data_IF_482576897204
#
_entry.id   IF_482576897204
#
_cell.length_a   1.000
_cell.length_b   1.000
_cell.length_c   1.000
_cell.angle_alpha   90.00
_cell.angle_beta   90.00
_cell.angle_gamma   90.00
#
_symmetry.space_group_name_H-M   'P 1'
#
loop_
_entity.id
_entity.type
_entity.pdbx_description
1 polymer ?
#
# COMPACT_ATOMS: atom_id res chain seq x y z
N UNK A 1 29.42 49.31 -18.39
CA UNK A 1 27.97 49.66 -18.40
C UNK A 1 27.27 48.48 -19.29
N UNK A 2 26.84 47.62 -18.09
CA UNK A 2 26.08 46.19 -18.95
C UNK A 2 24.17 46.20 -18.58
N UNK A 3 23.61 46.53 -19.91
CA UNK A 3 22.50 46.44 -19.78
C UNK A 3 21.82 44.90 -19.15
N UNK A 4 21.29 44.96 -17.89
CA UNK A 4 20.13 44.54 -17.06
C UNK A 4 18.53 43.90 -18.28
N UNK A 5 19.12 42.83 -19.03
CA UNK A 5 18.10 41.99 -19.29
C UNK A 5 16.54 42.14 -18.10
N UNK A 6 15.58 42.24 -18.73
CA UNK A 6 14.29 42.22 -18.46
C UNK A 6 13.95 40.90 -18.08
N UNK A 7 14.01 40.83 -16.54
CA UNK A 7 13.44 38.88 -16.48
C UNK A 7 12.03 38.97 -16.83
N UNK A 8 12.26 37.53 -18.50
CA UNK A 8 10.73 37.23 -18.41
C UNK A 8 9.95 37.01 -17.46
N UNK A 9 8.86 37.15 -17.16
CA UNK A 9 7.77 36.25 -16.51
C UNK A 9 8.09 34.65 -16.76
N UNK A 10 7.83 33.81 -15.35
CA UNK A 10 7.57 32.72 -16.30
C UNK A 10 6.29 32.32 -17.85
N UNK A 11 6.26 32.43 -18.99
CA UNK A 11 5.52 31.73 -19.39
C UNK A 11 4.16 30.74 -19.15
N UNK A 12 3.48 31.09 -18.71
CA UNK A 12 2.33 30.00 -18.30
C UNK A 12 2.43 29.11 -19.12
N UNK A 13 3.55 27.66 -19.31
CA UNK A 13 3.55 26.63 -20.22
C UNK A 13 2.63 25.88 -19.30
N UNK A 14 1.67 25.70 -20.30
CA UNK A 14 0.81 24.50 -20.23
C UNK A 14 0.11 23.96 -18.85
N UNK A 15 -1.04 24.65 -18.25
CA UNK A 15 -1.79 24.02 -17.37
C UNK A 15 -2.57 22.37 -17.59
N UNK A 16 -1.36 21.51 -18.08
CA UNK A 16 -2.32 20.11 -18.86
C UNK A 16 -3.04 19.57 -17.81
N UNK A 17 -4.44 19.91 -18.61
CA UNK A 17 -5.61 19.23 -17.87
C UNK A 17 -5.41 18.60 -17.04
N UNK A 18 -5.83 18.66 -15.68
CA UNK A 18 -5.14 17.63 -14.22
C UNK A 18 -5.98 16.32 -14.85
N UNK A 19 -5.76 15.50 -13.94
CA UNK A 19 -6.27 13.68 -14.43
C UNK A 19 -7.51 13.84 -13.72
N UNK A 20 -8.62 13.17 -14.13
CA UNK A 20 -10.10 13.47 -13.59
C UNK A 20 -10.56 13.07 -12.20
N UNK A 21 -9.15 12.29 -12.16
CA UNK A 21 -9.45 11.79 -10.41
C UNK A 21 -8.94 12.50 -9.37
N UNK A 22 -7.98 13.15 -9.81
CA UNK A 22 -7.49 14.29 -8.92
C UNK A 22 -8.47 15.25 -8.86
N UNK A 23 -8.96 15.87 -9.86
CA UNK A 23 -9.81 17.08 -9.93
C UNK A 23 -11.17 16.49 -8.85
N UNK A 24 -11.41 15.20 -8.66
CA UNK A 24 -12.52 14.73 -8.15
C UNK A 24 -12.13 14.49 -6.35
N UNK A 25 -10.64 13.94 -6.21
CA UNK A 25 -10.31 14.06 -5.14
C UNK A 25 -10.52 15.66 -4.60
N UNK A 26 -10.01 16.66 -5.12
CA UNK A 26 -9.56 17.55 -5.01
C UNK A 26 -10.98 18.63 -4.62
N UNK A 27 -12.11 18.40 -5.40
CA UNK A 27 -13.34 18.32 -5.00
C UNK A 27 -14.12 17.60 -4.03
N UNK A 28 -13.53 16.48 -3.38
CA UNK A 28 -13.59 15.69 -2.23
C UNK A 28 -13.16 16.45 -0.92
N UNK A 29 -12.04 16.74 -1.13
CA UNK A 29 -11.33 17.43 -0.27
C UNK A 29 -11.68 19.00 0.39
N UNK A 30 -12.52 19.72 -0.84
CA UNK A 30 -12.94 21.01 -0.38
C UNK A 30 -14.21 21.06 -0.24
N UNK A 31 -15.16 20.18 -0.19
CA UNK A 31 -16.33 19.70 -0.08
C UNK A 31 -16.99 20.31 1.61
N UNK A 32 -16.94 21.19 1.64
CA UNK A 32 -17.51 21.85 3.20
C UNK A 32 -18.67 21.27 3.63
N UNK A 33 -19.72 21.13 2.84
CA UNK A 33 -20.78 20.23 3.09
C UNK A 33 -20.01 18.82 3.83
N UNK A 34 -19.28 18.32 3.61
CA UNK A 34 -19.14 16.86 4.78
C UNK A 34 -18.98 17.79 6.30
N UNK A 35 -18.47 18.63 6.58
CA UNK A 35 -17.97 19.25 7.98
C UNK A 35 -19.12 19.21 8.83
N UNK A 36 -20.63 19.07 8.71
CA UNK A 36 -21.54 18.49 9.38
C UNK A 36 -21.42 16.92 10.00
N UNK A 37 -20.85 16.29 9.46
CA UNK A 37 -20.21 14.63 9.28
C UNK A 37 -18.92 14.25 10.34
N UNK A 38 -18.37 15.42 9.41
CA UNK A 38 -16.78 15.17 10.54
C UNK A 38 -17.14 15.68 12.22
N UNK A 39 -18.03 17.03 12.03
CA UNK A 39 -18.25 17.29 13.64
C UNK A 39 -19.26 16.52 14.53
N UNK A 40 -20.34 15.32 13.32
CA UNK A 40 -20.75 14.46 14.43
C UNK A 40 -20.28 13.12 14.83
N UNK A 41 -19.23 12.87 14.08
CA UNK A 41 -18.65 11.82 14.35
C UNK A 41 -17.18 11.79 15.33
N UNK A 42 -16.88 13.13 15.36
CA UNK A 42 -15.36 13.65 16.40
C UNK A 42 -15.54 12.88 17.54
N UNK A 43 -16.99 13.62 18.14
CA UNK A 43 -16.75 13.55 20.24
C UNK A 43 -16.35 11.84 19.91
N UNK A 44 -16.87 10.87 19.36
CA UNK A 44 -17.28 9.80 19.46
C UNK A 44 -15.39 8.73 19.03
N UNK A 45 -15.27 8.90 17.69
CA UNK A 45 -13.91 8.91 17.31
C UNK A 45 -12.93 9.65 18.66
N UNK A 46 -13.03 11.11 18.98
CA UNK A 46 -12.21 11.31 20.15
C UNK A 46 -12.36 10.70 21.33
N UNK A 47 -13.91 10.11 21.72
CA UNK A 47 -13.89 9.06 23.09
C UNK A 47 -13.55 7.80 22.91
N UNK A 48 -13.02 7.22 21.59
CA UNK A 48 -12.54 5.84 21.46
C UNK A 48 -10.99 5.94 21.77
N UNK A 49 -10.02 6.83 21.35
CA UNK A 49 -8.79 7.30 21.62
C UNK A 49 -8.82 8.20 22.97
N UNK A 50 -9.53 8.55 23.80
CA UNK A 50 -8.97 9.09 24.96
C UNK A 50 -7.82 8.59 26.02
N UNK A 51 -8.10 6.79 26.35
CA UNK A 51 -7.34 6.43 26.97
C UNK A 51 -5.75 6.16 25.94
N UNK A 52 -4.51 6.86 26.20
CA UNK A 52 -3.46 6.32 25.59
C UNK A 52 -3.14 5.46 25.28
N UNK A 53 -3.00 4.39 25.79
CA UNK A 53 -2.51 2.76 25.96
C UNK A 53 -3.50 2.41 24.77
N UNK A 54 -5.11 2.55 25.03
CA UNK A 54 -6.06 2.03 23.96
C UNK A 54 -5.60 2.99 22.30
N UNK A 55 -5.50 4.26 22.35
CA UNK A 55 -4.72 4.83 21.18
C UNK A 55 -3.36 4.47 20.61
N UNK A 56 -2.75 4.43 21.67
CA UNK A 56 -1.00 3.23 21.27
C UNK A 56 -1.47 1.80 20.20
N UNK A 57 -2.09 1.21 20.82
CA UNK A 57 -2.75 -0.12 20.36
C UNK A 57 -2.98 -0.14 19.07
N UNK A 58 -4.39 0.80 18.93
CA UNK A 58 -5.34 1.19 17.80
C UNK A 58 -4.73 1.73 16.97
N UNK A 59 -3.40 2.48 17.08
CA UNK A 59 -2.60 3.15 15.98
C UNK A 59 -1.69 2.28 15.80
N UNK A 60 -1.12 1.36 16.55
CA UNK A 60 -0.24 0.31 15.85
C UNK A 60 1.46 0.81 16.31
N UNK A 61 1.45 1.58 17.58
CA UNK A 61 2.60 2.33 17.48
C UNK A 61 3.81 1.31 18.03
N UNK A 62 3.32 0.44 18.56
CA UNK A 62 3.77 -0.90 19.01
C UNK A 62 5.23 -1.70 17.77
N UNK A 63 4.38 -1.63 16.76
CA UNK A 63 4.62 -2.01 15.40
C UNK A 63 5.31 -1.33 14.43
N UNK A 64 5.42 0.24 14.84
CA UNK A 64 6.16 1.29 14.03
C UNK A 64 5.24 1.29 12.69
N UNK A 65 4.32 0.76 12.74
CA UNK A 65 3.18 0.88 11.73
C UNK A 65 1.68 1.58 11.98
N UNK A 66 1.09 1.68 11.06
CA UNK A 66 -0.68 1.91 11.14
C UNK A 66 -0.79 0.79 11.72
N UNK A 67 -2.04 0.43 12.27
CA UNK A 67 -2.51 -1.13 12.38
C UNK A 67 -3.62 -0.91 11.42
N UNK A 68 -4.48 0.84 10.81
CA UNK A 68 -5.56 0.22 9.87
C UNK A 68 -5.64 -0.30 8.42
N UNK A 69 -4.20 0.46 8.17
CA UNK A 69 -3.87 -0.32 6.57
C UNK A 69 -3.29 -1.61 6.65
N UNK A 70 -2.64 -1.94 7.72
CA UNK A 70 -2.41 -3.36 7.75
C UNK A 70 -3.47 -4.60 7.88
N UNK A 71 -4.52 -3.96 8.76
CA UNK A 71 -5.68 -4.69 8.66
C UNK A 71 -6.88 -4.92 7.62
N UNK A 72 -6.29 -4.23 6.61
CA UNK A 72 -7.38 -3.74 5.54
C UNK A 72 -6.76 -4.90 4.50
N UNK A 73 -5.61 -5.64 4.98
CA UNK A 73 -5.17 -6.86 4.04
C UNK A 73 -6.38 -8.01 4.31
N UNK A 74 -6.77 -8.20 5.14
CA UNK A 74 -7.59 -8.95 5.57
C UNK A 74 -8.93 -9.51 4.94
N UNK A 75 -9.99 -8.04 5.05
CA UNK A 75 -10.66 -8.25 4.42
C UNK A 75 -10.69 -8.34 2.88
N UNK A 76 -9.99 -7.73 2.98
CA UNK A 76 -9.65 -7.51 1.21
C UNK A 76 -8.96 -8.77 0.37
N UNK A 77 -8.29 -9.38 1.01
CA UNK A 77 -7.79 -11.24 0.54
C UNK A 77 -8.68 -11.86 0.72
N UNK A 78 -9.34 -11.96 1.94
CA UNK A 78 -10.82 -13.00 2.11
C UNK A 78 -11.95 -12.53 1.09
N UNK A 79 -12.45 -11.07 0.90
CA UNK A 79 -13.70 -10.89 -0.04
C UNK A 79 -13.28 -11.18 -1.77
N UNK A 80 -11.81 -10.70 -1.94
CA UNK A 80 -11.36 -10.88 -3.65
C UNK A 80 -11.37 -12.35 -3.43
N UNK A 81 -10.63 -13.63 -2.25
CA UNK A 81 -11.08 -15.02 -2.37
C UNK A 81 -12.21 -15.22 -2.55
N UNK A 82 -13.38 -15.06 -2.17
CA UNK A 82 -14.90 -15.42 -2.39
C UNK A 82 -14.85 -14.83 -3.75
N UNK A 83 -14.55 -13.99 -4.03
CA UNK A 83 -15.58 -13.26 -5.65
C UNK A 83 -14.73 -14.39 -6.79
N UNK A 84 -13.15 -15.00 -6.06
CA UNK A 84 -12.34 -15.88 -7.46
C UNK A 84 -13.40 -17.15 -7.18
N UNK A 85 -14.06 -17.58 -6.11
CA UNK A 85 -14.27 -18.84 -5.43
C UNK A 85 -15.85 -18.74 -6.46
N UNK A 86 -16.42 -17.84 -6.33
CA UNK A 86 -17.78 -17.69 -7.18
C UNK A 86 -17.15 -17.53 -8.88
N UNK A 87 -16.49 -17.56 -9.00
CA UNK A 87 -16.19 -16.99 -10.75
C UNK A 87 -15.30 -18.11 -11.25
N UNK A 88 -14.44 -19.08 -10.40
CA UNK A 88 -14.09 -20.19 -10.88
C UNK A 88 -13.71 -21.59 -10.40
N UNK A 89 -15.02 -21.27 -9.07
CA UNK A 89 -14.67 -22.46 -8.30
C UNK A 89 -16.07 -23.48 -8.32
N UNK A 90 -16.95 -23.04 -8.94
CA UNK A 90 -17.96 -23.95 -9.22
C UNK A 90 -18.81 -24.00 -7.50
N UNK A 91 -20.28 -24.93 -8.03
CA UNK A 91 -20.99 -25.14 -7.00
C UNK A 91 -20.25 -25.65 -5.78
N UNK A 92 -19.40 -26.93 -5.83
CA UNK A 92 -18.43 -26.88 -4.89
C UNK A 92 -17.68 -26.16 -4.08
N UNK A 93 -16.83 -24.90 -4.14
CA UNK A 93 -16.60 -23.94 -3.23
C UNK A 93 -17.66 -23.34 -2.77
N UNK A 94 -18.34 -23.29 -2.83
CA UNK A 94 -20.20 -22.33 -2.43
C UNK A 94 -19.77 -21.90 -0.91
N UNK A 95 -19.52 -22.83 -0.26
CA UNK A 95 -19.23 -22.95 1.23
C UNK A 95 -17.85 -22.08 1.69
N UNK A 96 -17.00 -22.46 0.89
CA UNK A 96 -15.60 -21.90 0.95
C UNK A 96 -16.00 -20.19 1.22
N UNK A 97 -16.44 -19.82 0.05
CA UNK A 97 -16.90 -18.13 -0.47
C UNK A 97 -17.59 -18.04 0.64
N UNK A 98 -18.28 -18.72 1.16
CA UNK A 98 -19.37 -18.21 1.99
C UNK A 98 -18.31 -17.84 3.38
N UNK A 99 -17.93 -18.74 3.96
CA UNK A 99 -16.91 -18.15 5.05
C UNK A 99 -16.17 -17.68 4.61
N UNK A 100 -15.40 -17.28 3.63
CA UNK A 100 -14.45 -16.35 3.29
C UNK A 100 -15.16 -15.02 3.13
N UNK A 101 -16.48 -14.30 2.51
CA UNK A 101 -17.14 -13.64 3.29
C UNK A 101 -17.57 -12.82 4.75
N UNK A 102 -18.06 -14.04 5.81
CA UNK A 102 -17.73 -14.08 6.97
C UNK A 102 -16.58 -13.50 7.74
N UNK A 103 -15.44 -14.11 7.05
CA UNK A 103 -14.17 -13.80 7.87
C UNK A 103 -13.97 -12.46 7.59
N UNK A 104 -14.30 -11.85 6.32
CA UNK A 104 -13.82 -10.58 6.02
C UNK A 104 -14.81 -9.35 7.11
N UNK A 105 -16.14 -9.90 7.23
CA UNK A 105 -17.14 -9.23 8.03
C UNK A 105 -16.35 -9.41 9.36
N UNK A 106 -16.19 -10.44 9.68
CA UNK A 106 -15.21 -9.94 11.27
C UNK A 106 -14.21 -9.41 11.66
N UNK A 107 -13.41 -9.69 10.36
CA UNK A 107 -12.27 -8.32 10.35
C UNK A 107 -12.65 -7.35 9.85
N UNK A 108 -12.77 -6.96 9.27
CA UNK A 108 -13.83 -5.35 8.86
C UNK A 108 -14.48 -4.72 10.32
N UNK A 109 -14.60 -4.80 11.38
CA UNK A 109 -14.99 -4.50 12.46
C UNK A 109 -13.99 -3.87 13.22
N UNK A 110 -12.62 -5.12 13.78
CA UNK A 110 -11.41 -4.46 14.14
C UNK A 110 -10.71 -3.29 13.43
N UNK A 111 -10.48 -3.54 12.19
CA UNK A 111 -10.08 -2.61 10.86
C UNK A 111 -11.15 -1.60 11.16
N UNK A 112 -12.31 -1.32 10.94
CA UNK A 112 -12.87 -0.18 11.75
C UNK A 112 -12.71 1.11 12.78
N UNK A 113 -12.70 0.20 13.90
CA UNK A 113 -12.23 0.50 15.30
C UNK A 113 -10.61 1.50 14.94
N UNK A 114 -9.58 0.58 13.93
CA UNK A 114 -8.24 0.99 13.87
C UNK A 114 -8.55 2.48 13.22
N UNK A 115 -8.98 2.43 12.42
CA UNK A 115 -9.68 3.28 11.27
C UNK A 115 -10.06 4.71 11.84
N UNK A 116 -11.08 4.42 12.54
CA UNK A 116 -11.63 5.66 13.63
C UNK A 116 -10.67 6.01 14.44
N UNK A 117 -9.79 4.90 14.83
CA UNK A 117 -8.35 5.72 16.00
C UNK A 117 -7.87 6.40 14.89
N UNK A 118 -7.43 6.30 13.97
CA UNK A 118 -6.53 7.07 13.15
C UNK A 118 -7.15 8.25 12.46
N UNK A 119 -8.24 8.36 12.32
CA UNK A 119 -9.42 9.19 12.14
C UNK A 119 -9.28 10.66 13.11
N UNK A 120 -9.15 9.77 14.23
CA UNK A 120 -9.48 10.76 15.38
C UNK A 120 -8.24 11.67 15.38
N UNK A 121 -7.04 11.44 14.96
CA UNK A 121 -5.95 11.76 15.10
C UNK A 121 -5.36 12.73 13.97
N UNK A 122 -6.24 12.74 12.84
CA UNK A 122 -6.47 13.85 11.50
C UNK A 122 -6.40 14.77 12.40
N UNK A 123 -5.68 15.81 11.66
CA UNK A 123 -5.53 17.28 12.06
C UNK A 123 -6.10 18.19 11.20
N UNK A 124 -6.00 17.70 9.54
CA UNK A 124 -6.14 18.22 8.47
C UNK A 124 -7.55 18.41 8.11
N UNK A 125 -8.51 19.11 7.98
CA UNK A 125 -10.32 18.60 7.80
C UNK A 125 -10.29 18.15 6.10
N UNK A 126 -9.71 18.50 4.94
CA UNK A 126 -9.37 18.05 3.69
C UNK A 126 -9.43 16.15 4.05
N UNK A 127 -8.23 16.12 4.58
CA UNK A 127 -8.46 14.22 4.65
C UNK A 127 -9.37 14.29 5.98
N UNK A 128 -9.73 14.56 6.73
CA UNK A 128 -11.06 14.57 7.66
C UNK A 128 -12.47 14.03 6.92
N UNK A 129 -12.23 15.03 5.90
CA UNK A 129 -13.93 14.98 4.80
C UNK A 129 -13.70 13.58 3.91
N UNK A 130 -12.34 13.57 3.41
CA UNK A 130 -12.49 11.81 2.29
C UNK A 130 -12.08 10.85 3.59
N UNK A 131 -12.02 11.25 4.66
CA UNK A 131 -11.95 9.86 5.71
C UNK A 131 -13.87 9.90 5.87
N UNK A 132 -14.76 10.55 6.11
CA UNK A 132 -16.21 10.18 5.90
C UNK A 132 -16.68 10.11 5.10
N UNK A 133 -15.96 9.92 3.97
CA UNK A 133 -17.11 9.33 2.44
C UNK A 133 -16.46 7.61 2.55
N UNK A 134 -14.35 7.61 2.18
CA UNK A 134 -14.22 6.34 3.18
C UNK A 134 -15.25 5.35 4.03
N UNK A 135 -15.01 6.12 5.42
CA UNK A 135 -16.43 5.18 5.79
C UNK A 135 -17.68 5.00 5.90
N UNK A 136 -17.81 5.72 5.01
CA UNK A 136 -19.16 5.77 4.72
C UNK A 136 -19.36 4.57 3.60
N UNK A 137 -18.89 4.58 2.59
CA UNK A 137 -18.52 3.67 1.87
C UNK A 137 -18.26 2.37 1.93
N UNK A 138 -17.42 1.90 2.84
CA UNK A 138 -17.16 0.95 3.79
C UNK A 138 -17.96 0.41 4.55
N UNK A 139 -18.95 0.93 5.34
CA UNK A 139 -19.97 0.64 5.59
C UNK A 139 -21.54 0.18 4.76
N UNK A 140 -21.33 0.74 3.56
CA UNK A 140 -22.19 0.30 2.44
C UNK A 140 -21.65 -0.93 2.28
N UNK A 141 -20.64 -1.38 2.11
CA UNK A 141 -19.92 -2.27 1.57
C UNK A 141 -20.44 -3.24 2.87
N UNK A 142 -19.85 -3.50 3.67
CA UNK A 142 -20.08 -4.36 4.93
C UNK A 142 -21.91 -5.09 4.78
N UNK A 143 -22.06 -3.59 4.46
CA UNK A 143 -23.55 -3.85 4.82
C UNK A 143 -24.34 -5.35 3.06
N UNK A 144 -23.79 -5.00 2.42
CA UNK A 144 -23.75 -5.46 1.22
C UNK A 144 -23.22 -7.11 1.85
N UNK A 145 -21.91 -7.22 1.94
CA UNK A 145 -21.42 -8.28 2.35
C UNK A 145 -21.86 -9.18 3.52
N UNK A 146 -22.85 -8.34 4.26
CA UNK A 146 -23.78 -8.95 5.38
C UNK A 146 -25.01 -10.01 4.71
N UNK A 147 -25.92 -8.69 3.81
CA UNK A 147 -26.85 -9.32 2.75
C UNK A 147 -26.27 -10.29 2.17
N UNK A 148 -25.10 -10.38 1.50
CA UNK A 148 -24.68 -11.74 0.93
C UNK A 148 -24.59 -13.12 1.61
N UNK A 149 -23.58 -12.56 2.48
CA UNK A 149 -23.53 -13.96 3.76
C UNK A 149 -24.76 -14.38 3.82
N UNK A 150 -26.03 -13.54 4.49
CA UNK A 150 -27.51 -14.11 4.73
C UNK A 150 -28.31 -14.71 3.65
N UNK A 151 -28.12 -14.34 2.42
CA UNK A 151 -28.60 -14.24 1.05
C UNK A 151 -28.33 -16.13 0.78
N UNK A 152 -26.69 -15.87 1.15
CA UNK A 152 -25.79 -17.42 0.85
C UNK A 152 -26.66 -18.92 1.80
N UNK A 153 -26.51 -17.81 3.10
CA UNK A 153 -27.32 -18.94 4.20
C UNK A 153 -28.78 -19.44 3.93
N UNK A 154 -29.50 -18.64 3.27
CA UNK A 154 -30.79 -19.41 3.19
C UNK A 154 -31.23 -19.68 2.15
N UNK A 155 -29.85 -20.62 1.05
CA UNK A 155 -30.22 -21.04 -0.55
C UNK A 155 -30.35 -20.08 -1.74
N UNK A 156 -30.35 -18.52 -1.19
CA UNK A 156 -29.95 -17.62 -2.58
C UNK A 156 -28.77 -17.48 -2.90
N UNK A 157 -27.74 -17.98 -3.55
CA UNK A 157 -26.77 -18.52 -3.82
C UNK A 157 -26.56 -16.85 -4.72
N UNK A 158 -26.90 -16.79 -6.33
CA UNK A 158 -26.97 -16.16 -7.10
C UNK A 158 -27.38 -14.95 -6.71
N UNK A 159 -28.36 -14.38 -5.82
CA UNK A 159 -28.32 -12.79 -4.99
C UNK A 159 -27.37 -12.61 -3.91
N UNK A 160 -26.88 -13.84 -3.06
CA UNK A 160 -25.39 -13.48 -2.52
C UNK A 160 -24.40 -13.20 -3.56
N UNK A 161 -23.75 -13.55 -4.68
CA UNK A 161 -23.02 -13.22 -5.80
C UNK A 161 -23.05 -11.85 -5.90
N UNK A 162 -24.56 -11.57 -6.59
CA UNK A 162 -24.68 -9.98 -6.84
C UNK A 162 -24.48 -9.09 -5.91
N UNK A 163 -25.01 -9.15 -4.58
CA UNK A 163 -24.41 -8.45 -3.57
C UNK A 163 -22.83 -8.31 -3.23
N UNK A 164 -22.63 -9.71 -3.32
CA UNK A 164 -20.87 -9.51 -2.69
C UNK A 164 -20.13 -8.59 -4.19
N UNK A 165 -20.81 -9.06 -5.28
CA UNK A 165 -20.09 -7.88 -6.60
C UNK A 165 -20.40 -6.71 -6.34
N UNK A 166 -21.38 -6.01 -5.58
CA UNK A 166 -21.91 -4.96 -5.44
C UNK A 166 -21.40 -4.40 -4.29
N UNK A 167 -20.60 -5.54 -3.18
CA UNK A 167 -20.06 -5.00 -2.18
C UNK A 167 -18.82 -4.76 -2.60
N UNK A 168 -18.02 -5.37 -3.52
CA UNK A 168 -16.41 -5.45 -3.94
C UNK A 168 -16.51 -4.31 -4.64
N UNK A 169 -17.25 -3.52 -5.53
CA UNK A 169 -17.43 -2.58 -6.41
C UNK A 169 -17.03 -1.64 -5.35
N UNK A 170 -17.95 -0.98 -4.11
CA UNK A 170 -18.19 -0.34 -3.60
C UNK A 170 -16.52 -0.03 -2.62
N UNK A 171 -16.44 -1.27 -1.97
CA UNK A 171 -14.66 -1.30 -1.19
C UNK A 171 -13.54 -0.71 -2.33
N UNK A 172 -14.02 -0.98 -3.58
CA UNK A 172 -12.51 -1.25 -4.39
C UNK A 172 -12.69 0.63 -4.24
N UNK A 173 -14.00 1.18 -4.63
CA UNK A 173 -14.10 2.71 -4.90
C UNK A 173 -13.63 3.39 -3.54
N UNK A 174 -14.24 3.15 -2.49
CA UNK A 174 -13.70 3.04 -1.15
C UNK A 174 -11.79 2.89 -0.48
N UNK A 175 -11.22 1.96 -1.50
CA UNK A 175 -10.10 1.52 -1.38
C UNK A 175 -9.32 2.50 -2.34
N UNK A 176 -9.68 3.14 -2.83
CA UNK A 176 -8.91 4.32 -3.40
C UNK A 176 -9.17 5.33 -2.82
N UNK A 177 -10.15 6.03 -2.02
CA UNK A 177 -10.46 6.85 -1.18
C UNK A 177 -9.63 6.64 0.03
N UNK A 178 -9.12 5.07 0.42
CA UNK A 178 -7.77 4.51 1.33
C UNK A 178 -6.55 4.82 1.39
N UNK A 179 -6.58 4.79 -0.26
CA UNK A 179 -5.11 5.18 -0.94
C UNK A 179 -4.48 6.88 -1.17
N UNK A 180 -5.81 7.32 -1.12
CA UNK A 180 -5.51 8.70 -1.44
C UNK A 180 -5.07 9.03 -0.12
N UNK A 181 -5.75 8.90 1.31
CA UNK A 181 -5.61 9.26 2.82
C UNK A 181 -3.92 8.59 3.31
N UNK A 182 -3.64 7.44 2.77
CA UNK A 182 -2.53 7.32 3.46
C UNK A 182 -1.35 7.54 2.41
N UNK A 183 -1.33 7.21 0.91
CA UNK A 183 -0.22 7.48 -0.05
C UNK A 183 -0.27 8.89 -0.44
N UNK A 184 -1.07 9.71 -0.83
CA UNK A 184 -1.14 11.22 -0.96
C UNK A 184 -1.34 12.06 0.14
N UNK A 185 -1.86 11.99 1.10
CA UNK A 185 -1.51 12.83 2.43
C UNK A 185 -1.59 12.30 3.38
N UNK A 186 -0.27 10.86 3.74
CA UNK A 186 0.58 10.40 4.25
C UNK A 186 -0.33 10.10 5.44
N UNK A 187 -1.67 9.89 5.60
CA UNK A 187 -2.23 9.78 7.15
C UNK A 187 -2.42 8.67 7.54
N UNK A 188 -1.78 8.76 9.07
CA UNK A 188 -1.67 8.06 9.50
C UNK A 188 -0.24 7.10 9.21
N UNK A 189 0.15 7.17 8.08
CA UNK A 189 1.85 6.03 7.59
C UNK A 189 2.94 6.68 7.63
N UNK A 190 2.95 8.14 8.16
CA UNK A 190 4.36 8.46 8.12
C UNK A 190 4.46 8.66 10.23
N UNK A 191 5.66 7.91 10.08
CA UNK A 191 6.50 8.06 11.33
C UNK A 191 7.37 9.34 11.74
N UNK A 192 6.61 10.18 12.67
CA UNK A 192 7.51 11.13 13.21
C UNK A 192 9.51 10.77 12.96
N UNK A 193 9.71 10.00 13.49
CA UNK A 193 11.12 9.10 13.05
C UNK A 193 11.80 9.48 11.69
N UNK A 194 11.22 9.29 10.92
CA UNK A 194 10.93 9.17 9.27
C UNK A 194 10.96 10.54 8.68
N UNK A 195 10.18 11.49 9.13
CA UNK A 195 9.67 12.99 9.21
C UNK A 195 11.06 14.08 9.29
N UNK A 196 11.74 13.70 10.57
CA UNK A 196 13.40 14.31 10.54
C UNK A 196 14.24 13.44 9.89
N UNK A 197 15.10 13.99 8.76
CA UNK A 197 16.12 13.08 8.49
C UNK A 197 17.77 13.74 9.67
N UNK A 198 17.25 12.58 10.53
CA UNK A 198 18.24 12.57 11.89
C UNK A 198 19.64 12.46 10.79
N UNK A 199 20.25 13.77 10.83
CA UNK A 199 21.38 13.57 10.73
C UNK A 199 22.69 12.36 11.16
N UNK A 200 23.16 11.37 9.98
CA UNK A 200 24.07 10.53 10.57
C UNK A 200 25.10 11.21 11.70
N UNK A 201 25.35 10.46 12.58
CA UNK A 201 26.77 11.15 13.57
C UNK A 201 27.73 10.91 12.23
N UNK A 202 28.79 12.02 12.03
CA UNK A 202 29.73 11.66 11.31
C UNK A 202 30.42 10.59 11.31
N UNK A 203 30.68 9.72 11.96
CA UNK A 203 30.80 8.81 12.63
C UNK A 203 30.11 7.47 11.74
N UNK A 204 29.18 7.68 11.27
CA UNK A 204 28.24 6.91 10.25
C UNK A 204 28.10 7.26 9.25
N UNK A 205 28.01 8.24 8.79
CA UNK A 205 28.39 9.29 7.53
C UNK A 205 29.54 8.58 6.69
N UNK A 206 30.42 8.81 7.66
CA UNK A 206 32.10 8.73 7.08
C UNK A 206 32.24 7.00 6.80
N UNK A 207 31.98 6.04 7.48
CA UNK A 207 31.13 4.58 7.23
C UNK A 207 31.05 4.24 6.14
N UNK A 208 29.16 4.96 5.66
CA UNK A 208 28.80 4.98 4.36
C UNK A 208 29.39 5.61 3.04
N UNK A 209 30.26 6.49 3.29
CA UNK A 209 31.26 7.57 2.51
C UNK A 209 32.68 7.25 1.82
N UNK A 210 33.38 6.20 1.99
CA UNK A 210 33.84 5.06 1.75
C UNK A 210 34.05 3.66 1.14
N UNK A 211 33.63 3.62 -0.04
CA UNK A 211 33.69 2.47 -1.35
C UNK A 211 33.54 3.07 -2.51
N UNK A 212 33.61 4.48 -2.76
CA UNK A 212 34.40 4.52 -4.10
C UNK A 212 35.38 5.17 -3.94
N UNK A 213 36.62 4.28 -4.91
CA UNK A 213 38.11 4.12 -4.90
C UNK A 213 38.30 5.59 -5.66
N UNK A 214 39.55 5.64 -4.92
CA UNK A 214 40.31 7.21 -5.76
C UNK A 214 40.46 6.50 -7.45
N UNK A 215 40.58 7.14 -8.23
CA UNK A 215 40.87 6.74 -9.44
C UNK A 215 40.74 8.16 -9.74
N UNK A 216 42.02 8.78 -9.08
CA UNK A 216 42.96 10.41 -9.95
C UNK A 216 43.29 9.93 -11.23
N UNK A 217 42.78 10.15 -12.52
CA UNK A 217 43.03 10.09 -13.92
C UNK A 217 42.40 11.19 -14.49
N UNK A 218 43.06 12.43 -15.19
CA UNK A 218 43.67 13.01 -15.80
C UNK A 218 43.12 12.33 -17.60
N UNK A 219 41.83 12.56 -18.29
CA UNK A 219 42.13 12.29 -19.90
C UNK A 219 40.93 13.21 -20.07
N UNK A 220 41.62 14.30 -21.10
CA UNK A 220 40.90 15.41 -22.26
C UNK A 220 39.95 14.45 -22.69
N UNK A 221 39.04 14.44 -23.50
CA UNK A 221 38.80 14.72 -25.08
C UNK A 221 37.31 14.30 -25.36
N UNK A 222 36.32 14.64 -26.13
CA UNK A 222 34.83 15.11 -26.89
C UNK A 222 33.88 13.96 -26.72
N UNK A 223 33.16 14.90 -26.60
CA UNK A 223 31.43 14.32 -25.92
C UNK A 223 30.97 13.00 -26.85
N UNK A 224 30.02 12.68 -26.72
CA UNK A 224 28.37 12.58 -27.07
C UNK A 224 27.44 12.89 -26.29
N UNK A 225 26.13 12.86 -26.39
CA UNK A 225 24.99 12.72 -25.13
C UNK A 225 24.45 11.47 -24.81
N UNK A 226 23.50 11.63 -23.71
CA UNK A 226 22.64 10.59 -23.26
C UNK A 226 21.95 9.38 -22.30
N UNK A 227 21.81 9.76 -21.59
CA UNK A 227 20.85 9.03 -21.03
C UNK A 227 20.51 9.02 -19.13
N UNK A 228 19.60 8.88 -19.07
CA UNK A 228 19.11 8.11 -17.43
C UNK A 228 19.71 6.89 -17.33
N UNK A 229 19.92 6.44 -16.36
CA UNK A 229 19.52 4.81 -15.55
C UNK A 229 18.98 5.18 -14.53
N UNK A 230 18.15 5.44 -14.19
CA UNK A 230 16.63 4.84 -12.78
C UNK A 230 16.31 3.82 -13.97
N UNK A 231 17.22 3.10 -14.07
CA UNK A 231 16.34 1.30 -14.04
C UNK A 231 17.23 -0.21 -14.59
N UNK A 232 17.08 -0.56 -13.45
CA UNK A 232 18.30 -2.21 -13.15
C UNK A 232 17.55 -2.75 -12.13
N UNK A 233 16.52 -2.47 -11.14
CA UNK A 233 16.59 -3.98 -9.87
C UNK A 233 15.86 -5.37 -11.06
N UNK A 234 16.77 -6.09 -12.03
CA UNK A 234 16.41 -6.54 -12.58
C UNK A 234 17.90 -7.75 -12.25
N UNK A 235 17.31 -9.11 -11.43
CA UNK A 235 18.42 -10.08 -11.57
C UNK A 235 19.28 -9.88 -12.66
N UNK A 236 20.48 -10.75 -11.87
CA UNK A 236 21.80 -11.35 -13.01
C UNK A 236 22.40 -12.23 -11.75
N UNK A 237 22.79 -13.36 -12.43
CA UNK A 237 23.54 -14.61 -12.22
C UNK A 237 24.49 -14.61 -11.24
N UNK A 238 25.06 -15.25 -10.57
CA UNK A 238 26.57 -15.58 -10.70
C UNK A 238 26.54 -16.93 -11.58
N UNK A 239 27.41 -16.98 -12.56
CA UNK A 239 28.20 -18.04 -13.32
C UNK A 239 29.60 -17.95 -13.28
N UNK A 240 30.41 -18.66 -12.18
CA UNK A 240 31.61 -18.68 -13.33
C UNK A 240 32.60 -18.10 -13.73
N UNK A 241 33.88 -17.70 -13.63
CA UNK A 241 35.09 -18.22 -13.98
C UNK A 241 36.16 -18.68 -13.11
N UNK A 242 36.53 -19.55 -12.74
CA UNK A 242 37.88 -20.58 -13.67
C UNK A 242 39.17 -19.91 -13.00
N UNK A 243 40.08 -20.63 -11.96
CA UNK A 243 41.49 -20.38 -12.39
C UNK A 243 42.07 -21.92 -11.97
N UNK A 244 42.84 -22.14 -12.90
CA UNK A 244 44.20 -23.61 -12.96
C UNK A 244 44.36 -24.18 -11.64
N UNK A 245 45.07 -25.34 -12.13
CA UNK A 245 45.59 -26.04 -13.20
C UNK A 245 46.60 -27.63 -12.35
N UNK A 246 46.13 -28.55 -13.38
CA UNK A 246 47.50 -29.60 -12.72
C UNK A 246 47.09 -31.24 -12.94
N UNK A 247 46.90 -31.77 -13.85
CA UNK A 247 47.99 -33.11 -14.36
C UNK A 247 47.39 -34.33 -13.28
N UNK A 248 46.99 -35.60 -13.64
CA UNK A 248 46.95 -36.39 -13.80
C UNK A 248 45.65 -37.69 -13.73
N UNK A 249 46.74 -38.93 -14.70
CA UNK A 249 45.97 -39.59 -15.98
C UNK A 249 45.91 -40.98 -14.75
N UNK A 250 44.94 -41.57 -15.52
CA UNK A 250 45.28 -42.86 -15.86
C UNK A 250 43.57 -44.36 -15.13
N UNK A 251 43.34 -44.83 -15.73
CA UNK A 251 42.81 -46.20 -15.31
C UNK A 251 41.54 -46.68 -14.14
N UNK A 252 40.59 -46.69 -14.38
CA UNK A 252 40.40 -48.14 -15.23
C UNK A 252 39.58 -49.10 -14.27
N UNK A 253 38.57 -49.25 -14.40
CA UNK A 253 37.92 -50.51 -13.77
C UNK A 253 36.33 -50.50 -12.92
N UNK A 254 35.59 -51.91 -13.74
CA UNK A 254 34.84 -52.08 -13.95
C UNK A 254 34.21 -52.60 -12.36
N UNK A 255 32.87 -53.30 -12.26
CA UNK A 255 32.08 -54.36 -11.61
C UNK A 255 31.03 -53.68 -10.63
N UNK A 256 29.80 -53.37 -10.93
CA UNK A 256 28.65 -54.24 -10.69
C UNK A 256 28.47 -54.17 -9.46
N UNK A 257 26.84 -54.40 -9.12
CA UNK A 257 25.69 -54.11 -7.85
C UNK A 257 25.12 -55.18 -7.87
N UNK A 258 25.25 -55.82 -5.85
CA UNK A 258 23.88 -55.90 -5.41
C UNK A 258 24.22 -56.08 -4.13
N UNK A 259 23.34 -56.79 -2.97
CA UNK A 259 22.79 -56.93 -2.05
C UNK A 259 22.50 -55.70 -1.40
N UNK A 260 21.09 -55.41 -0.30
CA UNK A 260 20.57 -56.34 0.09
C UNK A 260 19.08 -55.45 0.47
N UNK A 261 17.99 -55.75 0.64
CA UNK A 261 16.59 -55.32 0.76
C UNK A 261 15.77 -54.46 0.24
#
# INVERSE_FOLDING_TARGET
MATYGTTSTPEAGDAGSRPAMVEAMLRLEHAEALDRWVDRLAPAAAALVRDQKVADLLHGRAAGHAAHPVLTDVPIGTWTSAFLLDLIGGRRSRPAARRLIGAGILAAVPTAVTGLAEWAATSDQPSRRVGVVHAAANTVGLVLYTASYRARGRGHHLRGVVLSLAGLGVVGGSGYLGAHLSLARKVATRDPAFAAQVPLPDEVAAGIGTTTGAATGTATGTGTGTASLAQAAGLAPTGTTADDGGTGRHVGGTEDPTAAI
#
